data_IF_218736220352
#
_entry.id   IF_218736220352
#
_cell.length_a   1.000
_cell.length_b   1.000
_cell.length_c   1.000
_cell.angle_alpha   90.00
_cell.angle_beta   90.00
_cell.angle_gamma   90.00
#
_symmetry.space_group_name_H-M   'P 1'
#
loop_
_entity.id
_entity.type
_entity.pdbx_description
1 polymer ?
#
# COMPACT_ATOMS: atom_id res chain seq x y z
N UNK A 1 34.72 -6.20 -15.74
CA UNK A 1 34.10 -4.96 -15.64
C UNK A 1 32.90 -4.92 -16.54
N UNK A 2 32.35 -4.97 -17.40
CA UNK A 2 31.54 -4.97 -18.20
C UNK A 2 30.62 -5.98 -17.64
N UNK A 3 30.73 -7.07 -17.09
CA UNK A 3 29.60 -7.51 -16.27
C UNK A 3 29.10 -7.23 -15.25
N UNK A 4 29.91 -6.72 -14.22
CA UNK A 4 29.57 -5.75 -13.06
C UNK A 4 29.46 -4.61 -13.08
N UNK A 5 29.43 -3.87 -14.33
CA UNK A 5 28.26 -3.02 -14.77
C UNK A 5 26.51 -3.03 -15.25
N UNK A 6 27.01 -4.20 -15.58
CA UNK A 6 25.78 -4.29 -15.86
C UNK A 6 24.32 -5.14 -14.65
N UNK A 7 25.44 -6.09 -13.51
CA UNK A 7 24.53 -6.20 -12.59
C UNK A 7 24.26 -5.08 -11.36
N UNK A 8 25.28 -4.21 -11.94
CA UNK A 8 24.54 -2.50 -10.94
C UNK A 8 23.60 -2.10 -11.27
N UNK A 9 23.59 -1.83 -13.03
CA UNK A 9 22.95 -1.11 -13.08
C UNK A 9 21.64 -1.65 -13.06
N UNK A 10 21.26 -3.26 -13.23
CA UNK A 10 20.24 -4.07 -12.88
C UNK A 10 19.56 -3.78 -11.11
N UNK A 11 20.70 -3.58 -10.74
CA UNK A 11 20.26 -3.33 -9.32
C UNK A 11 19.86 -2.32 -8.83
N UNK A 12 20.33 -1.00 -9.38
CA UNK A 12 19.86 0.54 -9.72
C UNK A 12 18.28 0.62 -10.45
N UNK A 13 18.35 -0.14 -11.44
CA UNK A 13 17.19 -0.45 -12.27
C UNK A 13 15.85 -0.83 -11.67
N UNK A 14 16.10 -1.85 -10.19
CA UNK A 14 15.08 -2.02 -9.74
C UNK A 14 14.64 -1.56 -8.33
N UNK A 15 15.51 -0.68 -7.78
CA UNK A 15 15.61 -0.18 -6.66
C UNK A 15 14.21 1.24 -7.33
N UNK A 16 14.78 1.96 -8.60
CA UNK A 16 13.91 2.47 -8.98
C UNK A 16 12.96 2.12 -9.24
N UNK A 17 12.32 1.18 -9.79
CA UNK A 17 10.83 0.41 -10.33
C UNK A 17 10.36 0.41 -9.01
N UNK A 18 10.52 0.23 -7.75
CA UNK A 18 10.37 -0.19 -6.87
C UNK A 18 9.68 1.41 -6.19
N UNK A 19 10.54 2.08 -6.11
CA UNK A 19 9.86 3.87 -5.76
C UNK A 19 9.06 4.59 -6.66
N UNK A 20 9.12 3.79 -8.28
CA UNK A 20 8.41 4.30 -9.22
C UNK A 20 6.21 3.96 -9.26
N UNK A 21 6.38 2.82 -8.45
CA UNK A 21 4.94 2.37 -8.15
C UNK A 21 3.87 3.62 -7.43
N UNK A 22 4.81 4.30 -6.93
CA UNK A 22 4.02 5.72 -5.41
C UNK A 22 3.73 7.13 -6.33
N UNK A 23 3.92 6.67 -7.91
CA UNK A 23 3.83 8.22 -8.76
C UNK A 23 3.53 7.95 -10.49
N UNK A 24 2.67 7.36 -10.65
CA UNK A 24 1.80 6.88 -11.80
C UNK A 24 0.16 8.41 -10.98
N UNK A 25 1.11 9.31 -11.09
CA UNK A 25 0.21 10.67 -11.66
C UNK A 25 -0.53 10.09 -12.70
N UNK A 26 -1.59 10.50 -12.89
CA UNK A 26 -2.22 10.66 -13.87
C UNK A 26 -2.30 11.82 -14.42
N UNK A 27 -1.91 12.21 -15.65
CA UNK A 27 -1.23 13.50 -16.49
C UNK A 27 -2.91 13.43 -16.99
N UNK A 28 -3.97 14.01 -16.32
CA UNK A 28 -5.13 14.54 -17.00
C UNK A 28 -4.46 15.31 -18.27
N UNK A 29 -4.63 15.14 -19.17
CA UNK A 29 -4.71 15.44 -20.46
C UNK A 29 -5.69 16.41 -20.66
N UNK A 30 -5.26 17.64 -20.27
CA UNK A 30 -5.89 19.02 -19.97
C UNK A 30 -6.28 19.56 -21.64
N UNK A 31 -6.71 18.94 -21.97
CA UNK A 31 -7.65 19.57 -23.04
C UNK A 31 -8.25 21.11 -23.07
N UNK A 32 -7.29 21.86 -23.12
CA UNK A 32 -7.96 23.38 -23.00
C UNK A 32 -9.51 23.42 -23.63
N UNK A 33 -10.25 23.32 -23.31
CA UNK A 33 -11.42 23.75 -23.52
C UNK A 33 -11.22 25.49 -23.07
N UNK A 34 -11.08 26.74 -24.40
CA UNK A 34 -11.20 27.30 -24.29
C UNK A 34 -12.52 27.97 -23.86
N UNK A 35 -12.06 28.58 -22.25
CA UNK A 35 -12.89 29.55 -21.65
C UNK A 35 -13.87 30.47 -22.29
N UNK A 36 -14.45 30.49 -23.38
CA UNK A 36 -15.28 31.28 -23.83
C UNK A 36 -16.72 31.18 -22.64
N UNK A 37 -17.09 32.24 -21.74
CA UNK A 37 -17.77 32.50 -20.56
C UNK A 37 -18.83 33.14 -21.63
N UNK A 38 -19.34 33.06 -22.76
CA UNK A 38 -20.27 33.37 -23.86
C UNK A 38 -21.94 33.53 -22.23
N UNK A 39 -22.55 34.54 -22.16
CA UNK A 39 -23.82 34.42 -21.91
C UNK A 39 -25.07 33.40 -22.36
N UNK A 40 -25.18 32.41 -22.04
CA UNK A 40 -25.81 31.04 -22.12
C UNK A 40 -27.35 31.55 -23.27
N UNK A 41 -26.69 31.86 -23.84
CA UNK A 41 -28.10 32.51 -25.77
C UNK A 41 -28.38 31.28 -26.15
N UNK A 42 -29.62 31.20 -26.47
CA UNK A 42 -30.15 29.62 -27.24
C UNK A 42 -29.27 30.00 -28.71
N UNK A 43 -29.23 28.62 -29.05
CA UNK A 43 -28.63 28.09 -30.27
C UNK A 43 -29.54 28.56 -31.45
N UNK A 44 -28.91 29.14 -32.26
CA UNK A 44 -29.85 29.43 -33.39
C UNK A 44 -30.47 28.45 -34.22
N UNK A 45 -31.75 28.74 -34.90
CA UNK A 45 -32.63 27.01 -35.38
C UNK A 45 -31.77 26.96 -36.35
N UNK A 46 -30.72 27.98 -37.66
CA UNK A 46 -29.83 27.02 -38.08
C UNK A 46 -28.79 26.07 -37.50
N UNK A 47 -28.37 26.53 -36.77
CA UNK A 47 -27.41 25.67 -36.11
C UNK A 47 -27.85 24.66 -35.37
N UNK A 48 -28.94 24.37 -34.98
CA UNK A 48 -29.27 23.06 -34.42
C UNK A 48 -28.98 22.10 -34.93
N UNK A 49 -28.81 21.53 -36.26
CA UNK A 49 -28.28 20.14 -36.48
C UNK A 49 -26.90 19.52 -36.59
N UNK A 50 -26.21 20.83 -36.37
CA UNK A 50 -24.31 20.59 -36.40
C UNK A 50 -24.49 20.54 -34.62
N UNK A 51 -24.86 21.46 -34.02
CA UNK A 51 -24.51 21.37 -32.39
C UNK A 51 -25.29 19.97 -31.75
N UNK A 52 -26.98 19.67 -32.24
CA UNK A 52 -26.97 18.48 -32.32
C UNK A 52 -25.57 17.31 -32.38
N UNK A 53 -25.48 17.06 -33.04
CA UNK A 53 -24.24 16.03 -33.43
C UNK A 53 -22.99 16.15 -32.46
N UNK A 54 -22.33 17.37 -31.96
CA UNK A 54 -21.35 18.04 -30.99
C UNK A 54 -22.20 17.69 -29.71
N UNK A 55 -23.37 17.46 -29.35
CA UNK A 55 -23.73 17.35 -28.09
C UNK A 55 -23.77 15.80 -27.78
N UNK A 56 -24.10 15.35 -28.52
CA UNK A 56 -24.49 13.66 -28.73
C UNK A 56 -23.18 13.15 -28.18
N UNK A 57 -22.21 13.29 -28.82
CA UNK A 57 -20.66 12.70 -28.90
C UNK A 57 -20.17 13.47 -27.22
N UNK A 58 -20.35 14.74 -27.00
CA UNK A 58 -20.26 15.01 -25.42
C UNK A 58 -20.81 14.44 -24.63
N UNK A 59 -22.42 14.40 -24.67
CA UNK A 59 -23.47 12.95 -24.29
C UNK A 59 -23.03 11.73 -24.14
N UNK A 60 -22.34 11.08 -24.95
CA UNK A 60 -21.82 9.98 -25.32
C UNK A 60 -20.52 9.56 -24.29
N UNK A 61 -19.72 10.73 -24.29
CA UNK A 61 -18.26 10.65 -23.50
C UNK A 61 -18.42 10.73 -21.95
N UNK A 62 -19.99 11.57 -21.63
CA UNK A 62 -20.46 11.27 -20.15
C UNK A 62 -21.03 10.33 -19.89
N UNK A 63 -21.52 9.40 -20.30
CA UNK A 63 -22.21 8.28 -20.51
C UNK A 63 -20.98 7.25 -20.36
N UNK A 64 -20.12 6.78 -21.09
CA UNK A 64 -19.21 6.17 -20.66
C UNK A 64 -18.41 6.27 -19.60
N UNK A 65 -18.08 7.66 -19.00
CA UNK A 65 -17.19 7.74 -17.96
C UNK A 65 -18.27 7.26 -16.57
N UNK A 66 -19.64 7.41 -17.02
CA UNK A 66 -20.86 6.39 -15.82
C UNK A 66 -20.74 5.17 -15.86
N UNK A 67 -20.52 4.38 -16.83
CA UNK A 67 -20.91 2.99 -17.27
C UNK A 67 -19.20 2.03 -16.79
N UNK A 68 -18.02 2.95 -17.52
CA UNK A 68 -16.69 1.97 -17.61
C UNK A 68 -16.12 2.03 -16.56
N UNK A 69 -15.86 2.64 -15.12
CA UNK A 69 -15.65 2.10 -13.84
C UNK A 69 -15.73 0.55 -13.41
N UNK A 70 -14.93 -0.17 -14.12
CA UNK A 70 -15.37 -1.55 -13.58
C UNK A 70 -14.26 -1.70 -12.40
N UNK A 71 -13.73 -0.84 -11.82
CA UNK A 71 -13.12 -0.94 -10.13
C UNK A 71 -13.99 -0.03 -8.89
N UNK A 72 -14.81 1.00 -9.73
CA UNK A 72 -15.84 1.23 -8.66
C UNK A 72 -17.10 0.46 -8.90
N UNK A 73 -17.37 -0.16 -9.78
CA UNK A 73 -18.48 -1.19 -9.52
C UNK A 73 -18.21 -2.30 -8.73
N UNK A 74 -16.72 -2.90 -8.87
CA UNK A 74 -16.36 -3.91 -7.93
C UNK A 74 -16.22 -3.15 -6.30
N UNK A 75 -15.73 -2.16 -6.43
CA UNK A 75 -15.90 -1.42 -5.10
C UNK A 75 -17.18 -1.20 -4.44
N UNK A 76 -18.01 -1.17 -5.11
CA UNK A 76 -19.78 -0.98 -4.86
C UNK A 76 -20.23 -2.59 -4.18
N UNK A 77 -19.57 -3.67 -4.51
CA UNK A 77 -20.02 -4.52 -4.18
C UNK A 77 -18.98 -5.28 -3.18
N UNK A 78 -18.12 -4.73 -2.78
CA UNK A 78 -16.95 -5.65 -1.79
C UNK A 78 -17.23 -4.51 -1.00
N UNK A 79 -18.25 -3.37 -0.44
CA UNK A 79 -18.26 -2.48 0.53
C UNK A 79 -18.33 -2.78 1.77
N UNK A 80 -20.04 -3.81 1.66
CA UNK A 80 -20.96 -4.05 2.65
C UNK A 80 -19.98 -5.64 3.06
N UNK A 81 -19.75 -6.31 2.04
CA UNK A 81 -18.98 -7.69 2.84
C UNK A 81 -17.53 -7.31 3.57
N UNK A 82 -16.84 -6.43 3.23
CA UNK A 82 -15.52 -6.01 3.74
C UNK A 82 -16.08 -5.28 5.45
N UNK A 83 -16.84 -4.60 4.95
CA UNK A 83 -17.50 -3.55 6.77
C UNK A 83 -18.13 -4.84 7.23
N UNK A 84 -18.68 -5.77 6.99
CA UNK A 84 -19.27 -6.61 7.88
C UNK A 84 -18.10 -7.99 7.96
N UNK A 85 -17.18 -7.85 7.29
CA UNK A 85 -15.44 -8.83 7.85
C UNK A 85 -14.73 -7.97 9.34
N UNK A 86 -14.96 -6.44 8.85
CA UNK A 86 -14.28 -5.68 10.16
C UNK A 86 -15.96 -5.75 10.99
N UNK A 87 -16.81 -5.53 11.40
CA UNK A 87 -17.92 -5.89 12.37
C UNK A 87 -17.67 -7.41 12.95
N UNK A 88 -17.27 -8.17 12.33
CA UNK A 88 -16.59 -9.61 13.29
C UNK A 88 -15.69 -10.04 13.33
N UNK A 89 -14.55 -8.86 12.85
CA UNK A 89 -13.35 -8.60 13.82
C UNK A 89 -13.64 -7.85 15.35
N UNK A 90 -14.09 -7.07 15.32
CA UNK A 90 -14.29 -6.14 16.19
C UNK A 90 -15.70 -6.97 17.58
N UNK A 91 -16.20 -8.15 16.78
CA UNK A 91 -16.74 -8.74 17.78
C UNK A 91 -16.08 -9.72 18.86
N UNK A 92 -14.85 -9.99 18.28
CA UNK A 92 -13.86 -10.93 18.54
C UNK A 92 -13.24 -10.21 19.91
N UNK A 93 -13.67 -11.19 20.97
CA UNK A 93 -13.31 -10.51 22.58
C UNK A 93 -11.82 -10.05 23.05
N UNK A 94 -10.76 -10.10 21.66
CA UNK A 94 -9.63 -9.64 22.01
C UNK A 94 -10.05 -8.13 21.72
N UNK A 95 -10.48 -7.36 20.74
CA UNK A 95 -10.71 -6.66 20.54
C UNK A 95 -11.60 -5.49 21.57
N UNK A 96 -12.39 -6.60 22.55
CA UNK A 96 -13.41 -5.78 23.53
C UNK A 96 -12.40 -5.42 24.70
N UNK A 97 -11.39 -6.59 24.90
CA UNK A 97 -10.88 -6.13 26.33
C UNK A 97 -9.10 -6.45 25.81
N UNK A 98 -9.27 -5.08 25.25
CA UNK A 98 -7.59 -4.49 24.76
C UNK A 98 -6.65 -4.38 26.27
N UNK A 99 -7.38 -3.73 27.16
CA UNK A 99 -6.38 -3.90 28.27
C UNK A 99 -6.23 -5.03 29.40
N UNK A 100 -7.09 -6.13 28.63
CA UNK A 100 -6.20 -7.50 28.79
C UNK A 100 -5.28 -8.20 27.94
N UNK A 101 -4.87 -7.63 27.10
CA UNK A 101 -3.71 -8.42 26.40
C UNK A 101 -2.22 -7.80 26.54
N UNK A 102 -1.37 -8.62 26.09
CA UNK A 102 -0.13 -8.70 26.61
C UNK A 102 0.35 -7.47 25.06
N UNK A 103 1.81 -7.31 24.95
CA UNK A 103 2.36 -6.39 24.23
C UNK A 103 2.51 -6.76 23.12
N UNK A 104 2.84 -8.63 22.91
CA UNK A 104 2.56 -8.67 21.90
C UNK A 104 1.33 -8.73 20.69
N UNK A 105 0.17 -9.14 21.45
CA UNK A 105 -1.07 -9.47 20.88
C UNK A 105 -1.36 -8.51 20.90
N UNK A 106 -1.33 -6.93 20.87
CA UNK A 106 -1.59 -5.73 20.85
C UNK A 106 -0.85 -5.35 19.25
N UNK A 107 0.33 -5.88 19.14
CA UNK A 107 1.06 -5.60 18.25
C UNK A 107 0.40 -6.18 17.03
N UNK A 108 0.20 -7.68 16.99
CA UNK A 108 -0.51 -8.57 16.52
C UNK A 108 -2.10 -7.41 15.88
N UNK A 109 -3.03 -7.34 16.90
CA UNK A 109 -3.75 -6.34 16.66
C UNK A 109 -3.92 -4.78 15.71
N UNK A 110 -2.72 -4.26 16.18
CA UNK A 110 -2.17 -3.02 14.97
C UNK A 110 -2.05 -3.64 13.73
N UNK A 111 -1.35 -4.44 13.70
CA UNK A 111 -1.17 -5.32 11.88
C UNK A 111 -2.14 -5.43 11.23
N UNK A 112 -3.13 -6.31 11.99
CA UNK A 112 -3.90 -7.00 11.29
C UNK A 112 -5.16 -5.57 11.27
N UNK A 113 -5.33 -4.32 11.98
CA UNK A 113 -5.92 -3.29 11.65
C UNK A 113 -5.46 -2.30 10.62
N UNK A 114 -4.35 -2.39 10.25
CA UNK A 114 -3.40 -1.75 9.18
C UNK A 114 -3.94 -2.36 7.93
N UNK A 115 -3.74 -3.46 7.44
CA UNK A 115 -4.48 -3.59 6.66
C UNK A 115 -5.97 -3.80 6.22
N UNK A 116 -6.73 -3.88 7.09
CA UNK A 116 -8.31 -2.96 6.96
C UNK A 116 -7.91 -1.61 6.39
N UNK A 117 -7.30 -0.64 6.76
CA UNK A 117 -6.79 0.44 7.02
C UNK A 117 -6.21 1.07 5.66
N UNK A 118 -5.59 0.13 5.26
CA UNK A 118 -4.66 0.33 3.73
C UNK A 118 -5.92 0.11 2.27
N UNK A 119 -6.61 -1.20 2.77
CA UNK A 119 -7.95 -1.24 1.68
C UNK A 119 -8.62 -0.05 1.84
N UNK A 120 -9.06 -0.18 2.84
CA UNK A 120 -10.71 1.77 2.86
C UNK A 120 -10.03 2.72 2.86
N UNK A 121 -8.41 3.14 2.78
CA UNK A 121 -8.35 4.43 2.28
C UNK A 121 -7.82 4.50 0.88
N UNK A 122 -7.80 3.06 0.41
CA UNK A 122 -7.71 2.93 -0.98
C UNK A 122 -8.83 3.16 -2.43
N UNK A 123 -10.20 2.43 -1.55
CA UNK A 123 -11.31 3.24 -1.47
C UNK A 123 -11.86 4.27 -1.65
N UNK A 124 -11.59 4.77 -0.06
CA UNK A 124 -11.98 6.22 0.24
C UNK A 124 -11.26 7.26 -1.21
N UNK A 125 -9.83 7.05 -1.77
CA UNK A 125 -9.53 7.83 -2.57
C UNK A 125 -9.97 7.57 -3.94
N UNK A 126 -10.70 6.41 -4.61
CA UNK A 126 -10.83 5.73 -5.37
C UNK A 126 -12.28 6.51 -5.91
N UNK A 127 -13.66 6.73 -4.31
CA UNK A 127 -14.66 6.99 -4.37
C UNK A 127 -14.57 8.70 -4.72
N UNK A 128 -13.70 9.52 -3.84
CA UNK A 128 -13.98 10.60 -3.60
C UNK A 128 -13.00 11.34 -5.18
N UNK A 129 -12.30 10.75 -5.83
CA UNK A 129 -12.13 11.27 -7.19
C UNK A 129 -13.03 10.62 -8.03
N UNK A 130 -14.28 9.75 -8.22
CA UNK A 130 -15.17 9.68 -8.92
C UNK A 130 -16.39 10.07 -8.84
N UNK A 131 -16.50 10.86 -7.65
CA UNK A 131 -17.21 11.82 -7.26
C UNK A 131 -17.02 13.18 -7.59
N UNK A 132 -15.91 14.10 -7.36
CA UNK A 132 -15.60 15.08 -8.38
C UNK A 132 -15.95 14.95 -10.07
N UNK A 133 -15.71 13.70 -10.73
CA UNK A 133 -15.96 13.39 -11.99
C UNK A 133 -17.09 13.61 -11.87
N UNK A 134 -18.37 12.96 -10.96
CA UNK A 134 -19.39 13.45 -11.32
C UNK A 134 -20.09 14.63 -10.94
N UNK A 135 -19.57 15.47 -9.99
CA UNK A 135 -20.12 16.77 -9.74
C UNK A 135 -19.53 17.69 -11.24
N UNK A 136 -18.75 17.10 -11.75
CA UNK A 136 -17.95 18.05 -13.17
C UNK A 136 -19.22 17.60 -14.10
N UNK A 137 -19.57 16.19 -14.10
CA UNK A 137 -20.50 15.64 -15.14
C UNK A 137 -21.75 16.38 -15.10
N UNK A 138 -22.86 16.18 -13.98
CA UNK A 138 -23.74 17.00 -13.21
C UNK A 138 -23.58 18.48 -13.90
N UNK A 139 -22.68 19.49 -13.61
CA UNK A 139 -22.49 21.26 -13.86
C UNK A 139 -22.38 21.23 -15.15
N UNK A 140 -22.04 20.06 -16.46
CA UNK A 140 -22.42 20.33 -17.93
C UNK A 140 -23.44 19.76 -18.42
N UNK A 141 -24.13 18.91 -17.82
CA UNK A 141 -25.49 18.19 -17.62
C UNK A 141 -26.66 19.61 -17.48
N UNK A 142 -26.37 20.15 -16.64
CA UNK A 142 -27.02 21.05 -16.28
C UNK A 142 -27.24 22.19 -17.05
N UNK A 143 -25.88 22.82 -16.93
CA UNK A 143 -25.66 23.86 -18.39
C UNK A 143 -26.17 23.58 -19.70
N UNK A 144 -26.13 22.63 -20.17
CA UNK A 144 -26.50 21.54 -21.29
C UNK A 144 -27.83 22.01 -21.02
N UNK A 145 -28.62 21.42 -20.07
CA UNK A 145 -30.06 21.34 -20.09
C UNK A 145 -30.92 22.74 -19.92
N UNK A 146 -30.08 23.97 -19.63
CA UNK A 146 -30.55 25.15 -19.50
C UNK A 146 -30.28 25.90 -21.28
N UNK A 147 -29.39 25.46 -21.79
CA UNK A 147 -29.00 25.68 -23.36
C UNK A 147 -30.40 25.56 -24.14
N UNK A 148 -30.17 23.91 -23.93
CA UNK A 148 -31.58 23.27 -25.07
C UNK A 148 -32.68 23.30 -24.54
N UNK A 149 -33.62 23.47 -23.18
CA UNK A 149 -34.71 24.36 -23.16
C UNK A 149 -34.88 25.98 -23.52
N UNK A 150 -33.96 26.70 -23.43
CA UNK A 150 -33.99 28.11 -23.81
C UNK A 150 -34.40 27.95 -25.36
N UNK A 151 -33.14 27.16 -26.28
CA UNK A 151 -32.82 26.24 -27.83
C UNK A 151 -34.51 26.25 -27.79
N UNK A 152 -35.34 25.55 -27.65
CA UNK A 152 -37.00 24.93 -27.76
C UNK A 152 -37.64 26.04 -27.37
N UNK A 153 -37.70 26.75 -26.70
CA UNK A 153 -38.38 28.22 -26.40
C UNK A 153 -38.40 29.12 -27.56
N UNK A 154 -36.98 29.52 -27.92
CA UNK A 154 -37.04 30.04 -29.59
C UNK A 154 -36.93 29.80 -30.68
N UNK A 155 -36.82 28.89 -30.61
CA UNK A 155 -37.51 27.16 -31.89
C UNK A 155 -38.74 27.15 -32.22
N UNK A 156 -39.53 27.12 -30.43
CA UNK A 156 -41.07 27.29 -30.83
C UNK A 156 -41.52 28.72 -31.45
N UNK A 157 -41.24 29.56 -31.05
CA UNK A 157 -41.47 30.91 -31.13
C UNK A 157 -40.76 31.48 -32.64
N UNK A 158 -40.28 31.18 -33.43
CA UNK A 158 -39.59 31.14 -34.26
C UNK A 158 -40.36 30.47 -35.71
N UNK A 159 -41.12 29.20 -35.57
CA UNK A 159 -41.81 28.39 -36.05
C UNK A 159 -40.85 27.41 -36.93
N UNK A 160 -39.76 27.14 -36.06
CA UNK A 160 -38.92 25.89 -36.62
C UNK A 160 -39.46 24.74 -37.16
N UNK A 161 -39.27 24.16 -38.21
CA UNK A 161 -39.52 22.74 -39.13
C UNK A 161 -39.77 21.61 -37.42
N UNK A 162 -41.22 21.11 -37.68
CA UNK A 162 -40.92 20.16 -37.15
C UNK A 162 -39.99 18.85 -36.40
N UNK A 163 -39.17 18.60 -37.66
CA UNK A 163 -38.18 18.42 -37.41
C UNK A 163 -37.04 18.41 -36.45
N UNK A 164 -36.89 20.10 -36.63
CA UNK A 164 -35.66 20.48 -35.45
C UNK A 164 -36.25 20.45 -34.16
N UNK A 165 -37.54 20.53 -34.13
CA UNK A 165 -38.07 20.41 -32.49
C UNK A 165 -38.23 18.89 -32.37
N UNK A 166 -38.54 18.31 -33.48
CA UNK A 166 -38.70 16.60 -32.85
C UNK A 166 -36.71 16.34 -32.13
N UNK A 167 -35.39 16.88 -33.09
CA UNK A 167 -34.13 16.58 -32.77
C UNK A 167 -34.04 17.33 -31.47
N UNK A 168 -34.17 18.54 -31.32
CA UNK A 168 -34.30 19.55 -29.90
C UNK A 168 -34.79 17.92 -28.58
N UNK A 169 -35.58 18.11 -28.22
CA UNK A 169 -36.79 17.14 -27.61
C UNK A 169 -35.85 15.87 -27.25
N UNK A 170 -36.02 15.20 -28.32
CA UNK A 170 -34.24 13.63 -28.15
C UNK A 170 -33.53 14.31 -27.57
N UNK A 171 -32.47 15.33 -27.86
CA UNK A 171 -31.46 15.80 -26.67
C UNK A 171 -31.71 16.21 -25.62
N UNK A 172 -32.81 16.90 -25.19
CA UNK A 172 -33.39 16.90 -24.12
C UNK A 172 -33.77 15.94 -23.15
N UNK A 173 -34.23 14.73 -24.09
CA UNK A 173 -34.73 13.53 -23.17
C UNK A 173 -33.07 12.78 -22.63
N UNK A 174 -32.20 12.56 -24.15
CA UNK A 174 -31.03 11.72 -23.63
C UNK A 174 -30.49 12.69 -22.63
N UNK A 175 -30.54 13.70 -22.18
CA UNK A 175 -29.78 14.37 -21.11
C UNK A 175 -30.41 14.33 -19.58
N UNK A 176 -31.79 14.40 -19.45
CA UNK A 176 -32.96 14.10 -18.49
C UNK A 176 -32.50 12.56 -18.09
N UNK A 177 -32.18 11.44 -19.24
CA UNK A 177 -31.73 10.33 -18.84
C UNK A 177 -30.38 9.94 -18.20
N UNK A 178 -29.79 10.84 -18.95
CA UNK A 178 -28.12 10.54 -18.24
C UNK A 178 -27.99 11.40 -16.95
N UNK A 179 -28.69 12.33 -16.87
CA UNK A 179 -28.97 13.14 -15.62
C UNK A 179 -29.29 12.02 -14.34
N UNK A 180 -30.49 10.92 -14.78
CA UNK A 180 -30.79 9.95 -13.80
C UNK A 180 -29.77 9.50 -13.34
N UNK A 181 -29.54 8.52 -14.52
CA UNK A 181 -28.14 7.62 -14.37
C UNK A 181 -26.69 8.12 -13.56
N UNK A 182 -26.92 9.43 -13.60
CA UNK A 182 -25.46 10.06 -13.39
C UNK A 182 -26.42 10.15 -11.27
N UNK A 183 -27.02 10.53 -11.37
CA UNK A 183 -27.45 11.19 -10.06
C UNK A 183 -27.42 9.63 -9.25
N UNK A 184 -28.32 8.48 -9.19
CA UNK A 184 -28.04 6.94 -8.98
C UNK A 184 -26.61 6.71 -8.76
N UNK A 185 -26.17 6.97 -9.87
CA UNK A 185 -24.17 6.58 -9.70
C UNK A 185 -24.15 7.45 -8.48
N UNK A 186 -24.16 8.93 -8.80
CA UNK A 186 -23.41 9.93 -7.34
C UNK A 186 -24.37 9.49 -6.36
N UNK A 187 -25.40 9.08 -6.20
CA UNK A 187 -25.55 9.17 -4.42
C UNK A 187 -25.19 7.16 -3.92
N UNK A 188 -25.49 6.86 -4.45
CA UNK A 188 -24.49 5.61 -4.36
C UNK A 188 -23.21 5.42 -4.06
N UNK A 189 -22.42 6.20 -4.84
CA UNK A 189 -20.88 6.57 -4.40
C UNK A 189 -20.72 7.55 -3.05
N UNK A 190 -21.34 8.22 -3.00
CA UNK A 190 -21.38 8.85 -1.97
C UNK A 190 -21.46 8.04 -0.69
N UNK A 191 -22.93 7.39 -0.81
CA UNK A 191 -22.90 6.55 0.41
C UNK A 191 -22.22 5.18 0.81
N UNK A 192 -21.42 5.30 -0.19
CA UNK A 192 -20.44 4.38 0.08
C UNK A 192 -18.89 4.94 0.69
N UNK A 193 -18.96 6.48 0.31
CA UNK A 193 -17.86 7.12 0.64
C UNK A 193 -17.90 7.24 2.20
N UNK A 194 -19.29 7.84 2.27
CA UNK A 194 -19.89 7.85 3.78
C UNK A 194 -19.44 6.81 4.54
N UNK A 195 -19.79 5.64 4.64
CA UNK A 195 -19.83 4.27 4.91
C UNK A 195 -18.21 3.88 5.11
N UNK A 196 -17.04 3.55 4.24
CA UNK A 196 -15.64 4.00 4.28
C UNK A 196 -15.33 5.04 5.00
N UNK A 197 -15.43 6.18 4.89
CA UNK A 197 -15.04 7.33 6.10
C UNK A 197 -15.39 6.86 7.21
N UNK A 198 -16.30 6.77 7.82
CA UNK A 198 -16.74 6.53 9.15
C UNK A 198 -16.21 5.33 9.55
N UNK A 199 -15.56 3.93 8.72
CA UNK A 199 -15.22 3.13 9.39
C UNK A 199 -13.71 3.34 9.60
N UNK A 200 -13.02 3.90 8.50
CA UNK A 200 -11.64 4.58 8.58
C UNK A 200 -11.38 5.17 10.02
N UNK A 201 -12.30 6.03 10.36
CA UNK A 201 -12.38 6.69 11.64
C UNK A 201 -12.58 6.34 12.92
N UNK A 202 -13.51 5.09 12.89
CA UNK A 202 -13.49 3.87 14.01
C UNK A 202 -12.15 2.56 14.15
N UNK A 203 -11.67 2.65 13.01
CA UNK A 203 -10.50 1.78 12.98
C UNK A 203 -8.92 3.02 13.08
N UNK A 204 -9.16 4.18 13.08
CA UNK A 204 -7.97 4.74 13.48
C UNK A 204 -7.86 4.62 14.74
N UNK A 205 -8.82 5.27 15.51
CA UNK A 205 -9.76 5.52 16.93
C UNK A 205 -8.73 4.08 17.67
N UNK A 206 -9.59 3.14 17.42
CA UNK A 206 -9.46 1.78 17.94
C UNK A 206 -7.41 1.62 17.74
N UNK A 207 -6.94 1.54 16.74
CA UNK A 207 -5.70 1.74 16.28
C UNK A 207 -4.86 2.25 17.02
N UNK A 208 -5.36 3.63 17.52
CA UNK A 208 -4.54 5.01 18.80
C UNK A 208 -4.38 4.08 20.22
N UNK A 209 -5.74 3.74 20.34
CA UNK A 209 -6.21 2.90 21.88
C UNK A 209 -5.28 1.58 21.82
N UNK A 210 -5.39 0.93 21.08
CA UNK A 210 -4.45 -0.22 20.56
C UNK A 210 -2.95 -0.15 21.00
N UNK A 211 -2.17 0.93 20.90
CA UNK A 211 -1.17 1.32 20.58
C UNK A 211 -0.68 2.33 21.77
N UNK A 212 -1.48 3.16 22.27
CA UNK A 212 -1.66 3.97 24.05
C UNK A 212 -1.66 2.50 24.48
N UNK A 213 -2.33 1.28 24.97
CA UNK A 213 -2.10 0.17 25.61
C UNK A 213 -1.11 -0.54 25.40
N UNK A 214 -0.72 -0.24 24.12
CA UNK A 214 0.95 -1.09 24.02
C UNK A 214 2.30 -0.19 24.81
N UNK A 215 1.87 0.94 24.87
CA UNK A 215 3.01 1.68 25.48
C UNK A 215 2.76 1.33 26.87
N UNK A 216 1.81 1.43 27.50
CA UNK A 216 1.65 1.11 28.87
C UNK A 216 2.42 -0.29 29.16
N UNK A 217 2.05 -1.45 28.66
CA UNK A 217 2.22 -2.93 28.93
C UNK A 217 3.79 -2.69 28.42
N UNK A 218 4.46 -2.34 27.37
CA UNK A 218 5.82 -2.34 27.48
C UNK A 218 6.56 -1.52 28.55
N UNK A 219 6.07 -0.42 29.35
CA UNK A 219 6.61 0.36 30.12
C UNK A 219 6.12 0.13 31.87
N UNK A 220 5.35 -1.49 31.65
CA UNK A 220 4.81 -1.92 33.01
C UNK A 220 6.12 -2.88 33.09
N UNK A 221 6.91 -3.36 32.21
CA UNK A 221 7.69 -4.43 32.27
C UNK A 221 9.24 -4.73 32.72
N UNK A 222 8.99 -2.20 32.74
CA UNK A 222 10.24 -1.90 33.28
C UNK A 222 9.67 -1.18 34.53
N UNK A 223 8.68 -1.46 35.50
CA UNK A 223 8.49 -0.80 36.75
C UNK A 223 9.44 -1.09 37.59
N UNK A 224 9.57 -0.53 38.63
CA UNK A 224 10.33 -0.76 39.70
C UNK A 224 9.90 -1.95 41.35
N UNK A 225 8.83 -2.20 40.79
CA UNK A 225 7.80 -3.63 41.59
C UNK A 225 8.01 -4.62 41.01
N UNK A 226 8.41 -5.09 39.92
CA UNK A 226 8.50 -5.91 39.54
C UNK A 226 9.35 -7.53 40.47
N UNK A 227 9.27 -8.07 40.83
CA UNK A 227 9.87 -9.49 41.86
C UNK A 227 11.07 -9.81 41.06
N UNK A 228 12.56 -10.13 41.27
CA UNK A 228 13.61 -9.91 40.86
C UNK A 228 13.32 -11.52 39.91
N UNK A 229 13.77 -11.36 38.90
CA UNK A 229 14.43 -13.13 37.95
C UNK A 229 14.13 -14.28 39.10
N UNK A 230 15.39 -14.11 39.69
CA UNK A 230 15.66 -14.78 40.85
C UNK A 230 14.53 -15.37 42.06
N UNK A 231 14.03 -14.22 42.29
CA UNK A 231 13.03 -14.29 43.35
C UNK A 231 11.62 -15.37 42.89
N UNK A 232 11.73 -14.79 41.72
CA UNK A 232 10.47 -15.88 40.66
C UNK A 232 10.77 -17.38 40.75
N UNK A 233 12.30 -17.53 40.28
CA UNK A 233 12.24 -18.88 40.49
C UNK A 233 12.98 -19.48 41.91
N UNK A 234 12.99 -18.74 42.98
CA UNK A 234 13.16 -19.19 44.17
C UNK A 234 11.59 -19.57 44.95
N UNK A 235 10.69 -19.06 44.96
CA UNK A 235 9.37 -18.88 45.23
C UNK A 235 8.72 -19.98 43.52
N UNK A 236 8.51 -21.47 44.18
CA UNK A 236 8.14 -22.55 43.44
C UNK A 236 6.88 -22.23 42.41
N UNK A 237 6.39 -20.70 42.24
CA UNK A 237 5.22 -20.53 41.68
C UNK A 237 5.72 -20.26 40.00
N UNK A 238 7.16 -20.64 39.37
CA UNK A 238 7.22 -21.00 38.44
C UNK A 238 7.89 -22.31 38.11
N UNK A 239 6.80 -22.92 37.70
CA UNK A 239 7.46 -24.30 36.83
C UNK A 239 7.72 -24.08 35.60
N UNK A 240 9.27 -24.20 35.68
CA UNK A 240 10.72 -24.12 34.57
C UNK A 240 9.73 -24.99 33.35
N UNK A 241 9.01 -26.05 33.75
CA UNK A 241 8.38 -26.95 32.65
C UNK A 241 7.12 -26.20 31.70
N UNK A 242 6.04 -25.65 32.71
CA UNK A 242 5.41 -24.95 31.87
C UNK A 242 5.97 -23.58 31.16
N UNK A 243 7.10 -22.93 31.59
CA UNK A 243 7.72 -21.85 30.72
C UNK A 243 8.37 -22.21 29.14
N UNK A 244 9.22 -23.17 29.37
CA UNK A 244 9.63 -24.24 28.17
C UNK A 244 8.55 -24.32 27.13
N UNK A 245 7.65 -24.88 27.49
CA UNK A 245 6.47 -25.12 26.61
C UNK A 245 5.68 -23.61 26.42
N UNK A 246 5.61 -23.08 27.30
CA UNK A 246 5.52 -21.79 26.63
C UNK A 246 6.08 -20.76 25.64
N UNK A 247 7.49 -20.89 25.62
CA UNK A 247 8.51 -20.80 24.78
C UNK A 247 8.59 -21.71 23.31
N UNK A 248 8.48 -22.69 23.65
CA UNK A 248 8.27 -23.44 22.04
C UNK A 248 7.02 -23.59 21.47
N UNK A 249 5.57 -23.07 22.60
CA UNK A 249 4.46 -22.34 21.47
C UNK A 249 4.65 -21.07 21.02
N UNK A 250 5.15 -20.28 22.18
CA UNK A 250 5.84 -19.12 21.24
C UNK A 250 6.43 -19.19 19.73
N UNK A 251 7.62 -19.93 20.05
CA UNK A 251 7.94 -20.35 18.86
C UNK A 251 7.46 -20.82 17.50
N UNK A 252 6.54 -21.83 17.82
CA UNK A 252 5.61 -22.16 16.68
C UNK A 252 4.87 -21.31 16.21
N UNK A 253 3.95 -20.27 17.28
CA UNK A 253 3.00 -19.53 16.64
C UNK A 253 3.97 -18.39 15.65
N UNK A 254 5.38 -17.96 16.27
CA UNK A 254 6.00 -17.02 15.54
C UNK A 254 6.34 -17.50 13.96
N UNK A 255 6.68 -18.88 13.80
CA UNK A 255 7.11 -19.74 12.79
C UNK A 255 5.80 -19.75 11.92
N UNK A 256 4.49 -19.78 12.51
CA UNK A 256 3.40 -19.53 11.67
C UNK A 256 2.91 -18.67 11.55
N UNK A 257 2.96 -17.26 11.94
CA UNK A 257 2.88 -16.34 11.84
C UNK A 257 3.68 -15.97 10.45
N UNK A 258 5.35 -16.66 10.67
CA UNK A 258 6.12 -15.78 9.28
C UNK A 258 5.54 -16.82 7.75
N UNK A 259 5.20 -18.08 8.11
CA UNK A 259 4.88 -18.82 7.31
C UNK A 259 3.02 -17.95 6.15
N UNK A 260 2.59 -17.79 6.66
CA UNK A 260 1.08 -16.74 6.53
C UNK A 260 1.72 -16.13 6.05
N UNK A 261 3.00 -14.53 6.42
CA UNK A 261 2.92 -13.89 5.93
C UNK A 261 3.23 -14.06 4.70
N UNK A 262 4.30 -15.33 4.35
CA UNK A 262 5.18 -15.09 3.03
C UNK A 262 4.21 -15.96 1.95
N UNK A 263 2.79 -16.43 2.73
CA UNK A 263 1.78 -17.15 1.39
C UNK A 263 1.04 -16.31 1.44
N UNK A 264 0.61 -14.93 1.57
CA UNK A 264 -0.06 -14.12 1.18
C UNK A 264 0.57 -13.61 0.06
N UNK A 265 1.64 -12.91 0.22
CA UNK A 265 2.40 -12.29 -0.65
C UNK A 265 3.40 -12.87 -1.86
N UNK A 266 2.67 -13.78 -2.66
CA UNK A 266 3.47 -14.77 -3.67
C UNK A 266 4.04 -13.63 -4.84
N UNK A 267 3.81 -12.93 -4.96
CA UNK A 267 4.42 -12.07 -5.83
C UNK A 267 5.25 -11.41 -5.36
N UNK A 268 5.57 -11.04 -4.17
CA UNK A 268 6.58 -10.49 -3.67
C UNK A 268 7.69 -11.45 -3.02
N UNK A 269 7.08 -12.46 -3.06
CA UNK A 269 8.14 -13.63 -2.95
C UNK A 269 8.79 -14.34 -4.40
N UNK A 270 8.56 -14.24 -4.94
CA UNK A 270 9.02 -14.30 -6.23
C UNK A 270 10.19 -13.55 -6.63
N UNK A 271 9.67 -12.15 -6.11
CA UNK A 271 10.20 -10.74 -6.34
C UNK A 271 12.06 -10.97 -5.11
N UNK A 272 11.67 -10.96 -4.31
CA UNK A 272 12.39 -12.12 -3.39
C UNK A 272 13.74 -13.16 -3.51
N UNK A 273 12.75 -14.17 -4.16
CA UNK A 273 13.51 -15.18 -4.68
C UNK A 273 14.69 -14.51 -6.10
N UNK A 274 13.74 -13.67 -6.71
CA UNK A 274 14.88 -13.44 -7.74
C UNK A 274 15.87 -12.76 -7.25
N UNK A 275 15.55 -11.43 -6.20
CA UNK A 275 16.88 -10.76 -5.49
C UNK A 275 17.54 -11.56 -5.16
N UNK A 276 17.46 -12.46 -4.07
CA UNK A 276 18.25 -13.69 -3.59
C UNK A 276 19.35 -14.64 -4.46
N UNK A 277 18.46 -14.20 -5.65
CA UNK A 277 19.33 -15.37 -6.57
C UNK A 277 20.82 -14.60 -7.53
N UNK A 278 20.06 -12.78 -7.08
CA UNK A 278 21.42 -12.16 -7.67
C UNK A 278 22.23 -11.45 -7.21
N UNK A 279 21.93 -11.60 -5.63
CA UNK A 279 22.59 -11.54 -4.74
C UNK A 279 23.88 -12.64 -4.17
N UNK A 280 23.39 -14.17 -4.62
CA UNK A 280 23.98 -14.93 -4.62
C UNK A 280 25.23 -15.39 -5.54
N UNK A 281 24.35 -14.97 -6.78
CA UNK A 281 25.49 -15.14 -7.96
C UNK A 281 26.41 -13.49 -8.07
N UNK A 282 26.34 -12.75 -7.29
CA UNK A 282 27.09 -11.01 -7.05
C UNK A 282 28.48 -11.94 -6.14
N UNK A 283 28.01 -12.68 -5.31
CA UNK A 283 28.21 -13.09 -4.21
C UNK A 283 29.85 -14.09 -4.54
N UNK A 284 29.26 -15.28 -5.36
CA UNK A 284 30.19 -15.77 -6.04
C UNK A 284 30.95 -15.82 -6.77
N UNK A 285 30.93 -14.43 -7.88
CA UNK A 285 31.47 -13.85 -8.67
C UNK A 285 32.34 -13.17 -8.05
N UNK A 286 32.23 -12.61 -7.11
CA UNK A 286 33.05 -11.64 -6.27
C UNK A 286 34.46 -12.61 -5.85
N UNK A 287 33.79 -13.47 -5.05
CA UNK A 287 34.30 -14.37 -4.36
C UNK A 287 35.60 -15.16 -5.12
N UNK A 288 35.15 -15.25 -6.25
CA UNK A 288 35.74 -15.59 -7.31
C UNK A 288 37.39 -15.20 -7.54
N UNK A 289 36.73 -13.46 -7.95
CA UNK A 289 37.84 -12.99 -8.38
C UNK A 289 38.46 -12.62 -7.45
N UNK A 290 37.96 -12.83 -5.79
CA UNK A 290 39.53 -12.36 -4.83
C UNK A 290 40.04 -13.69 -4.90
N UNK A 291 39.77 -15.21 -4.41
CA UNK A 291 40.23 -16.43 -4.60
C UNK A 291 41.59 -16.12 -5.71
N UNK A 292 41.21 -15.87 -7.20
CA UNK A 292 41.72 -15.85 -8.13
C UNK A 292 43.18 -14.27 -8.47
N UNK A 293 42.69 -13.73 -7.10
CA UNK A 293 43.45 -12.43 -6.81
C UNK A 293 43.46 -11.29 -7.99
N UNK A 294 42.57 -11.21 -8.85
CA UNK A 294 41.92 -10.68 -9.85
C UNK A 294 41.21 -9.51 -9.09
N UNK A 295 40.55 -9.64 -8.23
CA UNK A 295 39.82 -8.11 -7.50
C UNK A 295 40.36 -6.73 -7.38
N UNK A 296 42.24 -6.96 -6.84
CA UNK A 296 42.67 -5.90 -7.18
C UNK A 296 44.45 -5.80 -7.80
N UNK A 297 44.43 -4.87 -8.25
CA UNK A 297 45.91 -4.58 -8.82
C UNK A 297 47.06 -4.88 -8.73
N UNK A 298 46.79 -4.02 -7.21
CA UNK A 298 48.41 -3.94 -6.38
C UNK A 298 47.47 -4.31 -4.46
N UNK A 299 48.52 -5.25 -4.06
CA UNK A 299 48.55 -5.86 -3.00
C UNK A 299 47.90 -5.21 -1.51
N UNK A 300 48.40 -3.39 -1.38
CA UNK A 300 48.54 -2.69 -0.41
C UNK A 300 47.10 -1.46 -0.40
N UNK A 301 46.25 -1.97 -1.72
CA UNK A 301 45.31 -0.44 -1.86
C UNK A 301 44.54 -1.17 -0.52
N UNK A 302 44.16 0.91 0.28
CA UNK A 302 43.42 1.08 0.70
C UNK A 302 42.06 0.74 0.63
N UNK A 303 41.52 0.62 -0.60
CA UNK A 303 40.20 -0.34 -1.28
C UNK A 303 40.04 -1.53 -0.82
N UNK A 304 41.19 -2.11 0.03
CA UNK A 304 41.13 -3.78 0.05
C UNK A 304 40.10 -3.97 1.30
N UNK A 305 39.92 -2.44 2.05
CA UNK A 305 39.31 -2.70 3.45
C UNK A 305 37.95 -2.75 3.32
N UNK A 306 37.58 -1.91 2.12
CA UNK A 306 36.34 -2.16 1.40
C UNK A 306 35.13 -3.76 0.84
N UNK A 307 36.22 -4.40 0.63
CA UNK A 307 35.74 -5.50 0.48
C UNK A 307 35.97 -6.61 1.34
N UNK A 308 36.72 -6.45 2.70
CA UNK A 308 36.42 -7.56 3.39
C UNK A 308 35.47 -8.43 3.61
N UNK A 309 34.11 -7.85 3.11
CA UNK A 309 33.29 -8.88 3.40
C UNK A 309 32.93 -9.73 2.10
N UNK A 310 34.09 -9.59 1.45
CA UNK A 310 33.84 -10.82 0.10
C UNK A 310 34.81 -12.07 0.56
N UNK A 311 35.56 -12.01 1.42
CA UNK A 311 36.26 -13.05 2.34
C UNK A 311 35.06 -14.11 3.38
N UNK A 312 34.32 -13.48 3.12
CA UNK A 312 33.11 -14.53 4.25
C UNK A 312 32.02 -14.56 3.07
N UNK A 313 32.23 -15.26 1.85
CA UNK A 313 30.78 -15.02 1.11
C UNK A 313 29.45 -15.54 1.90
N UNK A 314 29.47 -16.70 2.52
CA UNK A 314 28.14 -16.78 3.04
C UNK A 314 27.60 -16.12 3.89
N UNK A 315 28.59 -15.41 5.06
CA UNK A 315 27.93 -14.28 5.98
C UNK A 315 27.41 -12.98 5.24
N UNK A 316 28.45 -12.67 4.45
CA UNK A 316 27.94 -11.82 3.58
C UNK A 316 26.60 -11.68 3.11
N UNK A 317 26.47 -13.01 1.61
CA UNK A 317 25.26 -13.82 1.59
C UNK A 317 23.93 -13.46 2.36
N UNK A 318 24.15 -13.70 3.76
CA UNK A 318 23.06 -14.17 4.75
C UNK A 318 22.84 -12.09 4.97
N UNK A 319 23.81 -11.55 4.79
CA UNK A 319 23.42 -10.41 5.54
C UNK A 319 22.72 -9.51 4.29
N UNK A 320 22.97 -9.61 2.84
CA UNK A 320 22.59 -9.01 1.87
C UNK A 320 21.30 -9.74 1.78
N UNK A 321 20.95 -10.61 1.78
CA UNK A 321 19.44 -11.87 1.83
C UNK A 321 18.38 -10.99 2.84
N UNK A 322 19.14 -10.58 4.43
CA UNK A 322 18.18 -9.71 4.99
C UNK A 322 17.89 -8.49 4.93
N UNK A 323 18.80 -7.86 4.35
CA UNK A 323 18.74 -6.44 3.69
C UNK A 323 17.49 -6.38 2.62
N UNK A 324 17.27 -7.43 1.68
CA UNK A 324 16.60 -7.57 0.65
C UNK A 324 15.46 -7.53 1.51
N UNK A 325 15.06 -8.91 2.39
CA UNK A 325 13.50 -8.69 3.04
C UNK A 325 13.28 -7.33 3.51
N UNK A 326 14.17 -6.76 4.05
CA UNK A 326 13.79 -5.58 4.68
C UNK A 326 13.56 -4.72 3.68
N UNK A 327 13.71 -4.27 2.50
CA UNK A 327 13.59 -4.14 1.79
C UNK A 327 12.42 -4.00 0.92
N UNK A 328 12.32 -5.32 0.53
CA UNK A 328 10.89 -5.62 -0.12
C UNK A 328 9.78 -5.52 0.57
N UNK A 329 9.39 -5.80 1.71
CA UNK A 329 8.51 -6.27 2.82
C UNK A 329 8.22 -4.77 3.87
N UNK A 330 7.90 -3.75 3.56
CA UNK A 330 7.79 -2.86 4.47
C UNK A 330 6.98 -3.13 5.38
N UNK A 331 6.08 -3.82 5.54
CA UNK A 331 4.97 -4.04 6.57
C UNK A 331 5.08 -5.42 6.68
N UNK A 332 6.24 -5.67 7.54
CA UNK A 332 6.67 -7.42 8.01
C UNK A 332 5.89 -6.99 9.61
N UNK A 333 5.67 -8.38 9.78
CA UNK A 333 5.24 -8.32 11.49
C UNK A 333 6.83 -8.79 12.49
N UNK A 334 6.49 -7.81 13.72
CA UNK A 334 7.09 -8.16 14.45
C UNK A 334 8.42 -9.21 14.66
N UNK A 335 7.29 -10.94 14.35
CA UNK A 335 7.96 -12.09 14.23
C UNK A 335 9.00 -11.87 13.62
N UNK A 336 8.92 -11.66 12.15
CA UNK A 336 10.14 -11.25 10.98
C UNK A 336 11.07 -10.93 11.56
N UNK A 337 10.88 -9.65 12.10
CA UNK A 337 12.09 -8.81 12.62
C UNK A 337 13.17 -9.18 13.42
N UNK A 338 12.28 -9.96 14.98
CA UNK A 338 13.06 -10.36 15.69
C UNK A 338 13.81 -11.87 14.90
N UNK A 339 13.37 -12.39 14.38
CA UNK A 339 13.70 -13.76 13.57
C UNK A 339 14.82 -13.06 12.71
N UNK A 340 15.04 -12.10 11.94
CA UNK A 340 15.96 -10.85 11.38
C UNK A 340 17.15 -11.04 12.09
N UNK A 341 16.92 -10.18 13.09
CA UNK A 341 17.77 -9.54 14.40
C UNK A 341 18.64 -10.67 14.27
N UNK A 342 18.33 -11.62 15.49
CA UNK A 342 18.47 -12.71 15.49
C UNK A 342 19.69 -13.93 14.85
N UNK A 343 19.28 -14.06 13.37
CA UNK A 343 19.90 -14.49 12.27
C UNK A 343 20.73 -13.94 12.15
N UNK A 344 21.11 -12.39 12.09
CA UNK A 344 21.82 -11.62 11.41
C UNK A 344 23.08 -11.35 12.50
N UNK A 345 22.61 -11.56 14.02
CA UNK A 345 23.89 -10.99 14.75
C UNK A 345 25.22 -12.09 14.41
N UNK A 346 24.61 -13.27 13.79
CA UNK A 346 25.85 -14.17 13.70
C UNK A 346 27.11 -14.19 12.72
N UNK A 347 26.72 -13.72 11.42
CA UNK A 347 27.26 -13.36 9.76
C UNK A 347 27.66 -11.97 10.45
N UNK A 348 27.31 -10.92 11.21
CA UNK A 348 27.92 -9.46 11.22
C UNK A 348 28.99 -9.82 12.16
N UNK A 349 28.93 -10.28 13.25
CA UNK A 349 30.19 -10.47 13.90
C UNK A 349 31.38 -11.45 13.62
N UNK A 350 30.77 -12.03 12.34
CA UNK A 350 31.57 -13.24 11.88
C UNK A 350 32.75 -12.29 10.79
N UNK A 351 32.01 -11.37 9.99
CA UNK A 351 32.23 -10.22 9.30
C UNK A 351 33.16 -9.22 9.84
N UNK A 352 32.62 -8.32 11.08
CA UNK A 352 33.31 -7.82 11.81
C UNK A 352 34.47 -8.39 12.71
N UNK A 353 34.90 -9.46 12.85
CA UNK A 353 36.57 -10.51 12.90
C UNK A 353 37.56 -10.14 11.68
N UNK A 354 36.88 -9.64 11.14
CA UNK A 354 37.29 -9.79 9.78
C UNK A 354 38.06 -8.77 9.38
N UNK A 355 37.45 -7.60 10.14
CA UNK A 355 37.64 -6.19 9.99
C UNK A 355 38.16 -5.59 11.16
N UNK A 356 38.35 -5.90 12.51
CA UNK A 356 38.73 -5.49 13.58
C UNK A 356 40.30 -6.41 13.73
N UNK A 357 40.81 -5.54 14.45
CA UNK A 357 42.54 -6.09 14.63
C UNK A 357 42.35 -7.43 15.42
N UNK A 358 43.03 -8.31 15.58
CA UNK A 358 43.37 -8.93 16.39
C UNK A 358 43.15 -9.11 18.27
N UNK A 359 43.84 -8.00 18.63
CA UNK A 359 43.71 -8.04 19.53
C UNK A 359 41.85 -7.48 20.55
N UNK A 360 41.17 -7.49 19.63
CA UNK A 360 39.70 -6.68 19.72
C UNK A 360 38.94 -7.46 20.01
N UNK A 361 38.99 -9.11 18.86
CA UNK A 361 38.48 -9.51 19.10
C UNK A 361 37.53 -10.52 19.81
N UNK A 362 38.70 -10.35 21.37
CA UNK A 362 37.70 -10.55 22.70
C UNK A 362 36.50 -10.00 22.85
N UNK A 363 37.07 -8.56 22.29
CA UNK A 363 35.07 -7.92 22.71
C UNK A 363 34.30 -8.00 21.91
N UNK A 364 34.39 -8.62 20.45
CA UNK A 364 33.27 -9.11 19.70
C UNK A 364 32.11 -10.25 20.39
N UNK A 365 33.14 -11.58 21.07
CA UNK A 365 32.70 -12.72 21.98
C UNK A 365 31.57 -11.90 23.01
N UNK A 366 32.01 -10.98 23.60
CA UNK A 366 31.03 -10.44 24.97
C UNK A 366 29.83 -9.58 24.18
N UNK A 367 29.69 -9.34 23.07
CA UNK A 367 28.44 -9.15 23.14
C UNK A 367 27.47 -9.83 22.05
N UNK A 368 27.97 -11.39 21.57
CA UNK A 368 27.69 -12.62 21.33
C UNK A 368 27.12 -13.53 22.34
N UNK A 369 27.89 -13.48 23.84
CA UNK A 369 27.30 -14.03 25.30
C UNK A 369 26.90 -12.80 26.23
#
# INVERSE_FOLDING_TARGET
MKITKILLILLLGLSISLSAKDSADIQVIDTKVENQKEKLDYIKVSDVPAKVAKTFMELKGIGENIEDDEHIEEIHKLIMPYIDSIKVLLKDEKYKNIDNQNARELQKMQSEISVYLETLNDWEKLLKTQIKLYDKNKKILNDYLILWDKTYKNSIEKDAPKKIINNIKSVVDDMKTLSKKLKKSYDQTLTDSQIVTTKILTMKELKKQIKEREIVERTQVFSQKQPYLFELISDEQVNIGSYISSIEKTIEEKIDEIKGFFQIDMKLLNTLAFITFLNFLLNLYTFNLYRKRKLFVHEESYRKKIFYFTQRPISTFLVLFMLSIIAIYSTRPMAVNDMLFFILIVPVALILKTVVEKEYNKYIYIFLF
#
